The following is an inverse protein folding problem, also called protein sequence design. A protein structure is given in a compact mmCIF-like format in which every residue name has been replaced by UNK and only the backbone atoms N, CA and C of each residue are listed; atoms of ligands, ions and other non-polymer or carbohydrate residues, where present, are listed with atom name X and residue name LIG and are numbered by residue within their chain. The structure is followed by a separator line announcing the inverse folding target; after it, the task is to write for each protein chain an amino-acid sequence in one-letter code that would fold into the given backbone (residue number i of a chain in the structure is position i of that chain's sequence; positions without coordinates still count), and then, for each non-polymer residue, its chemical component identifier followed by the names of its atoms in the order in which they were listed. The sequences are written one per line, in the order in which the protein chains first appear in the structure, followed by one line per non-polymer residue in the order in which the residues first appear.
data_IF_866965556689
#
_entry.id   IF_866965556689
#
_cell.length_a   1.000
_cell.length_b   1.000
_cell.length_c   1.000
_cell.angle_alpha   90.00
_cell.angle_beta   90.00
_cell.angle_gamma   90.00
#
_symmetry.space_group_name_H-M   'P 1'
#
loop_
_entity.id
_entity.type
_entity.pdbx_description
1 polymer ?
#
# COMPACT_ATOMS: atom_id res chain seq x y z
N UNK A 1 8.97 -20.49 -57.60
CA UNK A 1 9.72 -19.70 -56.46
C UNK A 1 8.21 -18.80 -56.01
N UNK A 2 7.53 -18.88 -55.17
CA UNK A 2 7.86 -18.74 -54.15
C UNK A 2 7.20 -17.32 -53.92
N UNK A 3 6.06 -16.74 -53.03
CA UNK A 3 6.20 -17.47 -52.09
C UNK A 3 4.03 -17.31 -51.22
N UNK A 4 4.14 -18.31 -50.35
CA UNK A 4 2.92 -18.09 -49.93
C UNK A 4 2.63 -17.20 -48.77
N UNK A 5 1.14 -15.68 -48.37
CA UNK A 5 1.61 -14.76 -47.53
C UNK A 5 -0.61 -15.43 -47.16
N UNK A 6 -0.11 -16.41 -46.22
CA UNK A 6 -1.63 -16.72 -45.32
C UNK A 6 -2.62 -15.68 -45.02
N UNK A 7 -3.61 -15.82 -44.97
CA UNK A 7 -4.84 -14.90 -44.01
C UNK A 7 -4.83 -15.41 -42.95
N UNK A 8 -3.93 -14.76 -42.21
CA UNK A 8 -4.19 -14.32 -41.00
C UNK A 8 -4.97 -12.99 -40.91
N UNK A 9 -6.17 -12.80 -40.74
CA UNK A 9 -7.08 -12.16 -40.20
C UNK A 9 -7.61 -11.94 -38.34
N UNK A 10 -6.00 -11.55 -38.44
CA UNK A 10 -6.17 -11.22 -36.61
C UNK A 10 -5.91 -9.86 -36.96
N UNK A 11 -7.14 -8.90 -36.74
CA UNK A 11 -7.66 -7.86 -36.37
C UNK A 11 -7.39 -8.12 -35.10
N UNK A 12 -6.31 -7.84 -34.64
CA UNK A 12 -6.23 -7.43 -32.97
C UNK A 12 -6.80 -6.07 -32.81
N UNK A 13 -8.41 -5.87 -32.51
CA UNK A 13 -8.84 -4.69 -31.93
C UNK A 13 -8.23 -4.39 -29.91
N UNK A 14 -6.72 -3.90 -30.65
CA UNK A 14 -6.39 -3.39 -29.65
C UNK A 14 -6.49 -1.97 -29.10
N UNK A 15 -8.00 -2.06 -29.03
CA UNK A 15 -9.02 -0.48 -28.28
C UNK A 15 -10.16 -1.11 -27.46
N UNK A 16 -9.98 -1.51 -26.52
CA UNK A 16 -9.93 -2.06 -25.12
C UNK A 16 -9.42 -1.43 -24.41
N UNK A 17 -9.91 0.20 -24.62
CA UNK A 17 -9.63 0.86 -22.83
C UNK A 17 -10.53 0.11 -21.67
N UNK A 18 -10.39 -0.92 -21.19
CA UNK A 18 -10.09 -1.26 -20.25
C UNK A 18 -9.35 -0.68 -19.23
N UNK A 19 -9.65 0.58 -18.87
CA UNK A 19 -9.48 1.09 -17.49
C UNK A 19 -10.86 1.36 -16.69
N UNK A 20 -10.62 0.50 -16.01
CA UNK A 20 -11.60 0.08 -14.81
C UNK A 20 -12.16 1.98 -14.81
N UNK A 21 -13.75 2.14 -14.75
CA UNK A 21 -14.05 3.72 -14.24
C UNK A 21 -13.59 3.64 -12.96
N UNK A 22 -12.89 4.49 -12.60
CA UNK A 22 -13.16 5.48 -11.57
C UNK A 22 -14.29 5.36 -10.71
N UNK A 23 -14.50 4.75 -9.48
CA UNK A 23 -15.43 5.32 -8.71
C UNK A 23 -16.14 6.88 -8.72
N UNK A 24 -17.40 6.93 -8.69
CA UNK A 24 -17.71 8.56 -8.97
C UNK A 24 -18.03 9.02 -7.71
N UNK A 25 -17.98 8.11 -6.32
CA UNK A 25 -18.77 8.19 -5.01
C UNK A 25 -17.40 7.24 -4.60
N UNK A 26 -17.34 7.70 -3.34
CA UNK A 26 -16.67 7.03 -2.40
C UNK A 26 -17.19 7.18 -0.84
N UNK A 27 -17.57 6.38 -0.76
CA UNK A 27 -18.27 6.33 0.60
C UNK A 27 -17.36 6.66 2.16
N UNK A 28 -17.21 7.89 2.58
CA UNK A 28 -16.69 8.46 3.43
C UNK A 28 -17.33 8.51 4.62
N UNK A 29 -16.68 8.25 5.77
CA UNK A 29 -17.35 8.56 6.72
C UNK A 29 -17.36 9.92 7.20
N UNK A 30 -18.28 10.86 7.94
CA UNK A 30 -18.82 12.31 7.77
C UNK A 30 -17.73 13.19 8.27
N UNK A 31 -17.14 12.20 9.34
CA UNK A 31 -15.99 13.20 10.19
C UNK A 31 -14.72 12.84 9.79
N UNK A 32 -14.46 12.51 8.21
CA UNK A 32 -12.92 12.52 7.71
C UNK A 32 -12.77 13.75 6.81
N UNK A 33 -11.71 14.04 7.39
CA UNK A 33 -10.79 15.33 6.48
C UNK A 33 -10.40 14.61 5.04
N UNK A 34 -10.68 13.73 3.88
CA UNK A 34 -10.27 13.09 2.87
C UNK A 34 -8.97 13.60 2.23
N UNK A 35 -7.66 13.26 1.73
CA UNK A 35 -6.66 13.56 1.42
C UNK A 35 -6.93 13.32 -0.09
N UNK A 36 -6.81 14.31 -0.59
CA UNK A 36 -7.60 14.11 -2.43
C UNK A 36 -5.83 13.71 -3.43
N UNK A 37 -5.69 12.85 -4.06
CA UNK A 37 -4.63 13.06 -5.20
C UNK A 37 -4.63 13.42 -5.71
N UNK A 38 -3.68 14.66 -6.01
CA UNK A 38 -4.08 15.67 -7.29
C UNK A 38 -3.60 15.14 -9.00
N UNK A 39 -3.38 13.84 -9.26
CA UNK A 39 -3.20 13.34 -10.48
C UNK A 39 -4.15 12.26 -11.17
N UNK A 40 -4.97 11.79 -9.84
CA UNK A 40 -5.95 10.86 -10.39
C UNK A 40 -7.51 11.37 -9.63
N UNK A 41 -7.36 11.66 -8.65
CA UNK A 41 -8.66 12.57 -8.06
C UNK A 41 -9.05 11.87 -6.56
N UNK A 42 -8.29 10.34 -6.82
CA UNK A 42 -9.28 9.17 -5.58
C UNK A 42 -9.21 9.97 -3.86
N UNK A 43 -9.79 10.10 -3.72
CA UNK A 43 -9.98 10.08 -2.40
C UNK A 43 -9.53 9.40 -1.40
N UNK A 44 -9.31 9.94 -0.09
CA UNK A 44 -8.15 9.16 1.04
C UNK A 44 -7.95 8.94 2.12
N UNK A 45 -8.14 8.07 3.07
CA UNK A 45 -8.21 8.52 4.37
C UNK A 45 -7.31 9.37 5.28
N UNK A 46 -6.42 9.40 4.85
CA UNK A 46 -5.37 9.99 5.61
C UNK A 46 -3.71 10.22 4.34
N UNK A 47 -3.02 11.47 4.84
CA UNK A 47 -2.61 11.82 3.93
C UNK A 47 -1.22 10.75 3.91
N UNK A 48 -0.92 10.01 4.59
CA UNK A 48 0.48 8.87 4.54
C UNK A 48 0.06 8.13 3.63
N UNK A 49 -1.60 7.14 3.46
CA UNK A 49 -1.60 6.88 2.40
C UNK A 49 -1.97 7.61 0.68
N UNK A 50 -2.07 8.47 0.75
CA UNK A 50 -2.03 9.41 -0.60
C UNK A 50 -0.96 9.13 -1.01
N UNK A 51 0.63 9.60 0.11
CA UNK A 51 1.59 9.46 -0.06
C UNK A 51 2.32 7.87 -1.14
N UNK A 52 1.66 7.12 -0.17
CA UNK A 52 1.86 5.31 -0.58
C UNK A 52 1.12 5.63 -1.52
N UNK A 53 0.05 6.12 -2.15
CA UNK A 53 -0.34 5.86 -3.38
C UNK A 53 0.74 6.60 -5.00
N UNK A 54 0.73 7.87 -4.72
CA UNK A 54 1.52 8.64 -5.17
C UNK A 54 2.78 7.80 -5.84
N UNK A 55 3.58 7.26 -4.38
CA UNK A 55 5.03 6.41 -4.76
C UNK A 55 4.74 4.96 -5.39
N UNK A 56 3.81 4.47 -5.73
CA UNK A 56 3.24 3.09 -6.51
C UNK A 56 2.76 3.42 -8.03
N UNK A 57 1.87 4.38 -7.85
CA UNK A 57 0.99 4.60 -9.05
C UNK A 57 1.59 5.60 -10.22
N UNK A 58 2.01 6.68 -9.31
CA UNK A 58 2.80 8.27 -9.65
C UNK A 58 4.08 8.38 -9.54
N UNK A 59 4.75 7.41 -9.40
CA UNK A 59 6.22 6.77 -9.32
C UNK A 59 7.31 7.90 -9.91
N UNK A 60 6.96 7.92 -11.21
CA UNK A 60 6.76 8.81 -12.35
C UNK A 60 7.33 10.15 -12.60
N UNK A 61 6.42 10.82 -12.11
CA UNK A 61 5.63 11.79 -12.16
C UNK A 61 6.11 13.15 -10.69
N UNK A 62 6.49 11.94 -9.29
CA UNK A 62 6.65 12.80 -8.11
C UNK A 62 7.86 13.79 -8.40
N UNK A 63 7.95 14.91 -7.76
CA UNK A 63 8.56 15.72 -7.67
C UNK A 63 9.64 15.16 -6.20
N UNK A 64 10.57 16.15 -5.75
CA UNK A 64 11.46 16.08 -5.23
C UNK A 64 10.37 15.55 -3.42
N UNK A 65 10.07 16.30 -3.28
CA UNK A 65 9.32 16.59 -2.02
C UNK A 65 8.21 16.05 -1.61
N UNK A 66 7.52 15.26 -2.88
CA UNK A 66 6.54 14.19 -2.82
C UNK A 66 7.29 13.21 -2.50
N UNK A 67 8.61 13.00 -2.69
CA UNK A 67 9.29 11.79 -2.79
C UNK A 67 9.63 11.30 -1.21
N UNK A 68 9.92 12.55 -0.42
CA UNK A 68 10.17 12.46 1.14
C UNK A 68 9.46 12.64 2.00
N UNK A 69 8.23 13.04 1.01
CA UNK A 69 6.99 12.98 2.23
C UNK A 69 6.70 10.95 1.47
N UNK A 70 6.68 10.83 0.83
CA UNK A 70 6.50 8.83 0.47
C UNK A 70 7.26 8.41 1.61
N UNK A 71 8.60 8.56 1.39
CA UNK A 71 9.89 8.03 2.41
C UNK A 71 9.75 8.23 4.34
N UNK A 72 9.18 9.22 4.45
CA UNK A 72 8.91 9.92 5.69
C UNK A 72 7.52 8.88 6.07
N UNK A 73 6.24 8.84 5.37
CA UNK A 73 4.95 7.53 5.34
C UNK A 73 5.50 6.47 5.74
N UNK A 74 6.53 5.57 4.64
CA UNK A 74 6.95 4.83 4.87
C UNK A 74 7.85 4.20 6.14
N UNK A 75 8.67 5.00 6.55
CA UNK A 75 9.65 4.62 7.82
C UNK A 75 8.59 5.09 9.21
N UNK A 76 7.76 5.72 8.96
CA UNK A 76 6.59 5.74 10.28
C UNK A 76 5.98 4.80 9.87
N UNK A 77 5.03 3.96 9.04
CA UNK A 77 4.45 2.53 8.80
C UNK A 77 5.60 1.18 9.45
N UNK A 78 6.59 1.32 9.25
CA UNK A 78 7.63 0.22 9.41
C UNK A 78 7.65 0.94 11.13
N UNK A 79 7.79 1.50 11.37
CA UNK A 79 8.49 1.78 13.03
C UNK A 79 6.99 1.06 13.78
N UNK A 80 5.54 1.43 13.49
CA UNK A 80 4.83 1.29 14.37
C UNK A 80 4.73 -0.80 14.06
N UNK A 81 5.07 -0.99 12.95
CA UNK A 81 5.00 -2.87 12.49
C UNK A 81 6.27 -3.29 13.57
N UNK A 82 7.20 -2.40 13.65
CA UNK A 82 8.55 -3.08 14.45
C UNK A 82 8.25 -3.09 15.93
N UNK A 83 7.96 -2.05 16.49
CA UNK A 83 7.32 -1.65 17.66
C UNK A 83 5.94 -2.89 18.29
N UNK A 84 5.01 -3.09 17.19
CA UNK A 84 4.64 -4.27 17.76
C UNK A 84 5.13 -5.37 17.48
N UNK A 85 5.92 -5.79 17.01
CA UNK A 85 6.64 -7.11 16.76
C UNK A 85 7.86 -7.27 18.58
N UNK A 86 8.43 -5.95 18.59
CA UNK A 86 9.06 -5.64 19.58
C UNK A 86 8.23 -6.20 21.09
N UNK A 87 7.21 -5.51 20.87
CA UNK A 87 6.29 -5.66 21.66
C UNK A 87 5.57 -7.08 22.37
N UNK A 88 5.12 -8.06 20.82
CA UNK A 88 5.40 -8.94 21.10
C UNK A 88 6.46 -10.20 22.46
N UNK A 89 7.06 -9.78 20.99
CA UNK A 89 8.65 -10.72 21.75
C UNK A 89 8.84 -10.39 22.97
N UNK A 90 8.69 -9.19 23.39
CA UNK A 90 8.72 -8.58 24.62
C UNK A 90 7.56 -9.51 26.20
N UNK A 91 6.36 -9.39 25.57
CA UNK A 91 5.92 -9.98 26.01
C UNK A 91 5.75 -11.51 26.04
N UNK A 92 6.10 -12.39 25.18
CA UNK A 92 6.44 -13.64 25.04
C UNK A 92 7.62 -13.82 26.50
N UNK A 93 9.03 -13.14 26.30
CA UNK A 93 9.47 -13.30 27.14
C UNK A 93 9.31 -13.22 28.84
N UNK A 94 8.60 -12.24 29.17
CA UNK A 94 8.10 -11.96 30.08
C UNK A 94 6.74 -12.89 30.66
N UNK A 95 6.58 -13.32 29.67
CA UNK A 95 5.57 -14.77 29.75
C UNK A 95 6.21 -16.09 30.16
N UNK A 96 7.37 -16.40 29.75
CA UNK A 96 7.90 -17.20 29.66
C UNK A 96 9.26 -17.27 31.05
N UNK A 97 9.39 -16.09 31.12
CA UNK A 97 10.86 -15.91 32.64
C UNK A 97 9.64 -16.17 33.69
N UNK A 98 8.12 -15.49 33.71
CA UNK A 98 7.16 -15.53 34.42
C UNK A 98 6.81 -17.33 35.09
N UNK A 99 6.47 -17.47 33.86
CA UNK A 99 6.20 -19.14 34.12
C UNK A 99 7.36 -19.84 34.61
N UNK A 100 8.56 -19.52 34.01
CA UNK A 100 9.90 -20.29 35.31
C UNK A 100 9.57 -19.94 35.93
N UNK A 101 9.99 -18.72 36.72
CA UNK A 101 9.82 -18.22 37.99
C UNK A 101 8.96 -18.84 38.73
N UNK A 102 7.70 -19.17 38.54
CA UNK A 102 6.22 -20.01 38.84
C UNK A 102 6.81 -21.12 39.22
N UNK A 103 7.48 -21.86 38.03
CA UNK A 103 7.79 -23.29 37.77
C UNK A 103 8.62 -23.28 39.09
N UNK A 104 9.98 -22.84 39.13
CA UNK A 104 11.17 -22.61 39.87
C UNK A 104 10.92 -22.72 41.60
N UNK A 105 9.49 -21.87 42.05
CA UNK A 105 8.90 -21.65 43.42
C UNK A 105 8.26 -22.52 43.83
N UNK A 106 7.80 -23.13 42.69
CA UNK A 106 6.27 -24.52 43.07
C UNK A 106 7.01 -25.83 43.03
N UNK A 107 7.78 -26.09 42.15
CA UNK A 107 8.49 -27.26 41.94
C UNK A 107 9.78 -27.29 43.17
#
# INVERSE_FOLDING_TARGET
MTGTDNPTDRSGTTAGNDRNPVPEEYDLPPDADPAVCGYCGAPFADEELLALHRGIDHATALDAAEREAFDEAYESEEERLRLFRLKALGALVLLYFGLLMTYSVFA
#
